data_IF_117370170631
#
_entry.id   IF_117370170631
#
_cell.length_a   1.000
_cell.length_b   1.000
_cell.length_c   1.000
_cell.angle_alpha   90.00
_cell.angle_beta   90.00
_cell.angle_gamma   90.00
#
_symmetry.space_group_name_H-M   'P 1'
#
loop_
_entity.id
_entity.type
_entity.pdbx_description
1 polymer ?
#
# COMPACT_ATOMS: atom_id res chain seq x y z
N UNK A 1 -48.93 9.38 18.31
CA UNK A 1 -48.41 9.07 17.38
C UNK A 1 -48.83 7.31 17.49
N UNK A 2 -49.09 6.33 17.01
CA UNK A 2 -49.83 4.87 17.29
C UNK A 2 -48.29 4.64 17.42
N UNK A 3 -48.25 2.87 17.65
CA UNK A 3 -47.20 2.03 17.93
C UNK A 3 -46.60 1.48 16.43
N UNK A 4 -47.47 1.48 15.76
CA UNK A 4 -47.14 1.23 14.24
C UNK A 4 -46.85 2.50 13.57
N UNK A 5 -46.94 3.83 14.23
CA UNK A 5 -46.27 5.08 12.98
C UNK A 5 -44.90 5.08 13.55
N UNK A 6 -44.57 4.55 14.39
CA UNK A 6 -43.14 4.39 15.29
C UNK A 6 -42.55 3.82 14.42
N UNK A 7 -42.75 2.04 14.66
CA UNK A 7 -42.28 1.41 14.33
C UNK A 7 -41.97 1.67 12.46
N UNK A 8 -43.00 1.99 11.59
CA UNK A 8 -42.90 2.43 10.04
C UNK A 8 -41.76 3.31 10.12
N UNK A 9 -41.59 4.39 10.80
CA UNK A 9 -40.50 5.40 11.41
C UNK A 9 -39.00 4.88 11.49
N UNK A 10 -38.97 4.14 12.47
CA UNK A 10 -37.87 3.04 12.99
C UNK A 10 -37.11 2.69 11.41
N UNK A 11 -37.99 1.84 10.72
CA UNK A 11 -37.71 0.59 9.61
C UNK A 11 -37.43 1.70 8.48
N UNK A 12 -37.97 2.85 8.04
CA UNK A 12 -37.27 3.55 7.48
C UNK A 12 -35.77 4.40 7.55
N UNK A 13 -35.92 4.53 8.92
CA UNK A 13 -34.59 5.47 9.45
C UNK A 13 -33.18 4.38 8.91
N UNK A 14 -33.32 3.15 9.53
CA UNK A 14 -32.64 1.78 9.50
C UNK A 14 -32.17 1.62 7.89
N UNK A 15 -33.48 1.55 6.75
CA UNK A 15 -32.88 1.71 5.85
C UNK A 15 -32.44 2.89 5.08
N UNK A 16 -32.43 3.80 5.96
CA UNK A 16 -31.96 5.36 5.21
C UNK A 16 -30.20 4.84 6.07
N UNK A 17 -29.84 5.01 6.97
CA UNK A 17 -29.00 4.48 7.79
C UNK A 17 -28.23 3.62 6.98
N UNK A 18 -28.54 2.68 6.67
CA UNK A 18 -27.84 0.93 5.41
C UNK A 18 -27.34 1.85 4.65
N UNK A 19 -28.25 2.41 3.31
CA UNK A 19 -28.19 3.05 2.26
C UNK A 19 -26.78 4.24 2.47
N UNK A 20 -26.76 4.66 3.52
CA UNK A 20 -25.45 5.82 3.63
C UNK A 20 -24.42 5.18 3.89
N UNK A 21 -24.66 3.96 4.49
CA UNK A 21 -22.97 3.13 5.29
C UNK A 21 -22.74 2.68 3.52
N UNK A 22 -23.29 1.87 2.86
CA UNK A 22 -23.06 1.28 1.43
C UNK A 22 -22.38 2.34 0.14
N UNK A 23 -23.31 3.08 0.75
CA UNK A 23 -22.55 4.79 -0.16
C UNK A 23 -21.32 4.87 0.41
N UNK A 24 -20.83 5.15 1.58
CA UNK A 24 -19.50 5.48 2.39
C UNK A 24 -18.53 4.80 1.60
N UNK A 25 -19.05 3.64 2.28
CA UNK A 25 -18.26 2.09 1.83
C UNK A 25 -17.62 1.65 0.43
N UNK A 26 -18.52 1.90 -0.44
CA UNK A 26 -18.11 2.08 -1.68
C UNK A 26 -17.41 3.13 -2.08
N UNK A 27 -17.55 4.49 -1.70
CA UNK A 27 -16.63 5.79 -2.13
C UNK A 27 -15.46 5.73 -1.48
N UNK A 28 -15.09 5.04 -0.09
CA UNK A 28 -14.10 4.35 0.57
C UNK A 28 -13.46 3.58 -0.67
N UNK A 29 -13.63 2.35 -0.78
CA UNK A 29 -13.22 1.56 -1.30
C UNK A 29 -12.88 1.77 -3.02
N UNK A 30 -13.07 2.85 -3.69
CA UNK A 30 -12.74 3.55 -4.60
C UNK A 30 -11.87 4.12 -4.87
N UNK A 31 -11.46 5.45 -3.64
CA UNK A 31 -10.27 5.52 -3.07
C UNK A 31 -9.01 4.81 -2.87
N UNK A 32 -9.52 3.54 -2.51
CA UNK A 32 -7.93 2.66 -2.60
C UNK A 32 -7.42 2.49 -4.11
N UNK A 33 -6.72 2.79 -4.18
CA UNK A 33 -5.86 2.60 -5.60
C UNK A 33 -5.71 1.16 -5.59
N UNK A 34 -5.91 0.81 -6.96
CA UNK A 34 -5.44 -0.84 -7.19
C UNK A 34 -4.87 -0.59 -7.45
N UNK A 35 -3.76 -1.73 -6.40
CA UNK A 35 -2.19 -1.70 -7.15
C UNK A 35 -2.24 -2.69 -8.66
N UNK A 36 -0.88 -1.87 -9.54
CA UNK A 36 -1.04 -2.41 -10.78
C UNK A 36 0.32 -3.32 -10.52
N UNK A 37 -0.18 -5.00 -10.58
CA UNK A 37 1.15 -6.15 -10.96
C UNK A 37 1.73 -5.38 -11.79
N UNK A 38 3.22 -5.85 -11.73
CA UNK A 38 4.53 -5.45 -12.03
C UNK A 38 5.49 -5.90 -11.87
N UNK A 39 6.28 -6.86 -12.88
CA UNK A 39 7.42 -7.98 -12.41
C UNK A 39 8.71 -6.72 -12.28
N UNK A 40 8.99 -6.98 -10.87
CA UNK A 40 10.06 -5.78 -10.57
C UNK A 40 11.02 -6.32 -9.43
N UNK A 41 12.32 -6.92 -9.72
CA UNK A 41 13.35 -7.15 -9.11
C UNK A 41 13.89 -6.16 -8.34
N UNK A 42 13.77 -6.07 -6.72
CA UNK A 42 13.79 -4.79 -6.23
C UNK A 42 15.09 -4.98 -6.06
N UNK A 43 16.50 -6.15 -5.96
CA UNK A 43 17.37 -6.32 -5.60
C UNK A 43 18.50 -6.04 -6.50
N UNK A 44 18.00 -6.24 -7.85
CA UNK A 44 18.60 -5.73 -9.27
C UNK A 44 18.45 -4.46 -9.54
N UNK A 45 17.17 -4.02 -9.07
CA UNK A 45 16.48 -2.23 -9.45
C UNK A 45 15.71 -2.41 -10.94
N UNK A 46 15.13 -2.18 -10.69
CA UNK A 46 13.78 -1.94 -11.85
C UNK A 46 13.11 -0.62 -12.18
N UNK A 47 12.68 -0.37 -13.48
CA UNK A 47 11.79 0.66 -13.80
C UNK A 47 10.45 0.25 -13.85
N UNK A 48 9.53 1.15 -13.18
CA UNK A 48 8.36 1.19 -12.99
C UNK A 48 7.31 1.63 -14.44
N UNK A 49 6.30 1.30 -14.71
CA UNK A 49 5.80 2.09 -15.55
C UNK A 49 5.65 3.60 -16.06
N UNK A 50 6.04 4.19 -14.73
CA UNK A 50 5.76 5.70 -14.72
C UNK A 50 6.96 6.43 -14.83
N UNK A 51 8.18 5.43 -15.34
CA UNK A 51 9.86 5.57 -15.36
C UNK A 51 10.27 5.80 -14.56
N UNK A 52 9.39 5.58 -13.22
CA UNK A 52 10.31 5.60 -11.46
C UNK A 52 11.46 4.35 -11.19
N UNK A 53 12.63 4.53 -11.06
CA UNK A 53 14.04 3.51 -11.03
C UNK A 53 13.71 3.44 -9.40
N UNK A 54 13.44 1.99 -9.33
CA UNK A 54 13.10 1.69 -7.83
C UNK A 54 14.48 0.12 -7.82
N UNK A 55 15.35 0.71 -6.52
CA UNK A 55 15.88 -0.40 -6.33
C UNK A 55 16.46 -0.15 -4.45
N UNK A 56 16.21 -1.23 -4.17
CA UNK A 56 16.89 -2.21 -2.57
C UNK A 56 18.29 -1.97 -2.22
N UNK A 57 18.54 -1.71 -1.75
CA UNK A 57 19.99 -2.76 -0.92
C UNK A 57 19.99 -4.19 -1.11
N UNK A 58 20.96 -5.03 -0.52
CA UNK A 58 20.41 -6.52 -0.08
C UNK A 58 19.40 -6.47 1.05
N UNK A 59 18.35 -6.91 0.46
CA UNK A 59 17.29 -7.62 1.02
C UNK A 59 17.43 -8.50 1.83
N UNK A 60 17.60 -8.56 3.20
CA UNK A 60 17.17 -9.60 4.19
C UNK A 60 16.08 -9.26 5.59
N UNK A 61 16.12 -10.52 5.87
CA UNK A 61 15.09 -10.62 6.58
C UNK A 61 15.53 -10.42 8.00
N UNK A 62 16.51 -10.72 8.71
CA UNK A 62 17.10 -10.21 9.31
C UNK A 62 17.92 -8.99 9.63
N UNK A 63 18.60 -8.09 8.86
CA UNK A 63 19.45 -6.91 8.90
C UNK A 63 18.32 -5.59 8.08
N UNK A 64 18.40 -4.82 8.84
CA UNK A 64 17.68 -3.38 8.10
C UNK A 64 18.34 -3.08 6.66
N UNK A 65 17.63 -2.95 5.73
CA UNK A 65 18.30 -2.10 4.37
C UNK A 65 17.44 -0.99 3.85
N UNK A 66 18.30 0.15 2.75
CA UNK A 66 17.68 0.77 2.33
C UNK A 66 17.22 1.05 0.72
N UNK A 67 15.79 1.70 0.67
CA UNK A 67 15.22 1.74 -0.75
C UNK A 67 15.41 2.74 -1.15
N UNK A 68 15.71 3.45 -2.26
CA UNK A 68 15.95 4.23 -3.23
C UNK A 68 14.90 4.51 -4.41
N UNK A 69 14.03 5.43 -4.72
CA UNK A 69 13.24 5.31 -5.67
C UNK A 69 14.07 6.82 -6.71
N UNK A 70 14.56 6.97 -7.81
CA UNK A 70 14.73 7.85 -8.54
C UNK A 70 13.93 8.04 -9.83
N UNK A 71 14.16 9.27 -10.75
CA UNK A 71 13.04 9.25 -11.72
C UNK A 71 11.93 9.61 -11.69
N UNK A 72 11.95 9.59 -10.13
CA UNK A 72 10.10 10.03 -10.18
C UNK A 72 9.65 11.24 -10.76
N UNK A 73 8.34 11.18 -11.46
CA UNK A 73 7.57 12.59 -12.09
C UNK A 73 7.35 13.66 -10.29
N UNK A 74 7.84 14.42 -11.52
CA UNK A 74 7.26 16.11 -11.26
C UNK A 74 6.62 16.18 -10.32
N UNK A 75 6.60 17.17 -9.13
CA UNK A 75 5.29 17.36 -8.39
C UNK A 75 4.63 15.99 -7.41
N UNK A 76 5.54 15.00 -7.41
CA UNK A 76 5.03 13.88 -6.44
C UNK A 76 5.09 14.01 -5.43
N UNK A 77 3.95 14.11 -4.68
CA UNK A 77 3.55 15.08 -3.59
C UNK A 77 3.93 13.72 -1.87
N UNK A 78 4.00 12.20 -2.12
CA UNK A 78 4.51 11.55 -1.37
C UNK A 78 5.09 10.43 -2.16
N UNK A 79 6.04 9.11 -1.70
CA UNK A 79 6.67 8.52 -2.20
C UNK A 79 6.40 7.35 -0.93
N UNK A 80 5.49 6.47 -0.96
CA UNK A 80 5.43 5.07 0.17
C UNK A 80 6.00 3.81 -0.50
N UNK A 81 6.54 2.87 0.50
CA UNK A 81 6.33 1.47 0.27
C UNK A 81 5.72 0.48 1.49
N UNK A 82 5.09 -0.65 0.98
CA UNK A 82 4.50 -1.25 2.28
C UNK A 82 4.99 -2.75 1.30
N UNK A 83 5.28 -3.22 2.79
CA UNK A 83 4.86 -4.70 2.86
C UNK A 83 4.60 -5.65 3.28
N UNK A 84 3.90 -6.81 2.60
CA UNK A 84 2.95 -7.60 3.27
C UNK A 84 3.43 -9.00 2.78
N UNK A 85 2.85 -10.20 3.20
CA UNK A 85 3.10 -11.94 2.78
C UNK A 85 1.81 -11.84 2.03
N UNK A 86 2.32 -12.59 1.15
CA UNK A 86 1.23 -13.27 0.16
C UNK A 86 -0.11 -14.12 0.98
N UNK A 87 -1.10 -13.53 0.88
CA UNK A 87 -2.40 -13.82 1.91
C UNK A 87 -2.57 -13.42 3.10
N UNK A 88 -1.70 -12.62 3.74
CA UNK A 88 -1.15 -12.47 5.35
C UNK A 88 -1.33 -11.10 5.22
N UNK A 89 -2.10 -10.32 5.93
CA UNK A 89 -2.05 -9.42 6.29
C UNK A 89 -1.34 -8.98 7.31
N UNK A 90 0.02 -7.92 7.70
CA UNK A 90 0.80 -8.23 8.52
C UNK A 90 0.71 -7.03 9.11
N UNK A 91 -0.24 -6.12 8.89
CA UNK A 91 -0.46 -4.99 9.60
C UNK A 91 0.72 -3.78 9.28
N UNK A 92 1.07 -2.91 10.05
CA UNK A 92 1.63 -1.18 9.82
C UNK A 92 2.98 -1.98 8.91
N UNK A 93 2.96 -2.26 8.30
CA UNK A 93 4.84 -2.55 7.18
C UNK A 93 4.65 -1.63 6.14
N UNK A 94 4.24 -0.17 6.48
CA UNK A 94 4.38 1.33 5.37
C UNK A 94 5.26 1.84 5.99
N UNK A 95 6.17 2.22 4.75
CA UNK A 95 7.64 2.93 5.21
C UNK A 95 6.85 4.43 4.22
N UNK A 96 7.58 5.52 4.53
CA UNK A 96 7.20 6.81 3.77
C UNK A 96 8.86 7.10 3.43
N UNK A 97 9.01 7.43 2.29
CA UNK A 97 10.09 7.56 1.98
C UNK A 97 10.94 9.17 1.86
N UNK A 98 11.78 9.89 2.28
CA UNK A 98 12.14 11.13 2.39
C UNK A 98 12.63 11.54 1.05
N UNK A 99 12.37 12.51 1.16
CA UNK A 99 12.93 13.20 -0.39
C UNK A 99 14.55 13.97 -0.42
N UNK A 100 14.90 13.17 -1.00
CA UNK A 100 16.71 13.23 -1.26
C UNK A 100 16.71 14.81 -2.07
N UNK A 101 15.99 14.47 -3.14
CA UNK A 101 15.96 15.61 -4.53
C UNK A 101 14.88 15.63 -4.77
N UNK A 102 14.64 16.71 -5.86
CA UNK A 102 13.40 16.43 -6.98
C UNK A 102 12.56 15.33 -7.35
N UNK A 103 13.68 14.52 -7.50
CA UNK A 103 12.75 12.98 -8.52
C UNK A 103 14.15 12.49 -7.80
N UNK A 104 14.61 12.05 -6.34
CA UNK A 104 14.70 10.76 -5.94
C UNK A 104 14.06 11.25 -4.43
N UNK A 105 14.00 10.00 -3.61
CA UNK A 105 13.11 9.37 -2.71
C UNK A 105 14.31 8.30 -1.85
N UNK A 106 14.17 8.41 -1.04
CA UNK A 106 14.42 7.19 0.17
C UNK A 106 13.87 6.83 1.51
N UNK A 107 14.26 5.66 1.60
CA UNK A 107 13.63 4.91 2.74
C UNK A 107 15.24 4.44 3.55
N UNK A 108 15.60 4.95 4.56
CA UNK A 108 17.19 4.21 5.25
C UNK A 108 16.08 2.97 6.21
N UNK A 109 16.92 1.99 6.68
CA UNK A 109 16.82 1.23 7.86
C UNK A 109 15.63 0.36 7.38
N UNK A 110 15.02 0.39 6.71
CA UNK A 110 13.92 -0.58 6.06
C UNK A 110 13.76 -2.02 7.29
N UNK A 111 13.17 -2.54 7.60
CA UNK A 111 12.88 -4.09 8.00
C UNK A 111 11.56 -4.72 7.75
N UNK A 112 11.92 -5.84 6.89
CA UNK A 112 10.89 -6.88 6.52
C UNK A 112 10.93 -7.15 8.17
N UNK A 113 8.69 -7.69 8.62
CA UNK A 113 8.73 -8.41 9.73
C UNK A 113 8.82 -9.95 9.48
N UNK A 114 8.91 -10.17 10.34
CA UNK A 114 9.82 -11.88 9.69
C UNK A 114 8.46 -13.09 10.80
N UNK A 115 8.07 -13.78 9.79
CA UNK A 115 7.44 -15.15 9.82
C UNK A 115 7.98 -15.87 10.88
N UNK A 116 7.17 -16.24 11.73
CA UNK A 116 7.52 -17.40 12.87
C UNK A 116 7.32 -18.91 12.20
N UNK A 117 6.27 -18.58 10.96
CA UNK A 117 6.45 -20.20 10.57
C UNK A 117 7.37 -20.21 8.90
N UNK A 118 8.28 -19.17 9.03
CA UNK A 118 9.61 -19.38 8.40
C UNK A 118 9.12 -18.81 6.76
N UNK A 119 8.32 -18.07 6.52
CA UNK A 119 7.41 -17.79 5.27
C UNK A 119 8.47 -16.57 4.97
N UNK A 120 8.80 -16.37 3.50
CA UNK A 120 9.70 -15.65 2.78
C UNK A 120 8.90 -15.03 1.57
N UNK A 121 7.71 -15.28 1.16
CA UNK A 121 7.04 -14.81 0.12
C UNK A 121 6.04 -13.67 0.24
N UNK A 122 7.16 -12.19 -0.04
CA UNK A 122 6.85 -11.17 0.03
C UNK A 122 6.36 -10.29 -1.49
N UNK A 123 5.27 -9.28 -0.86
CA UNK A 123 5.06 -8.77 -1.89
C UNK A 123 4.97 -7.47 -1.46
N UNK A 124 5.26 -6.29 -2.19
CA UNK A 124 5.91 -4.54 -2.21
C UNK A 124 5.01 -4.16 -3.14
N UNK A 125 4.10 -2.90 -2.61
CA UNK A 125 2.94 -1.82 -2.94
C UNK A 125 3.85 -0.18 -2.91
N UNK A 126 4.56 -0.32 -4.09
CA UNK A 126 5.34 1.05 -4.05
C UNK A 126 3.85 2.10 -4.87
N UNK A 127 4.21 2.81 -3.54
CA UNK A 127 2.78 4.34 -4.14
C UNK A 127 3.90 5.49 -4.18
N UNK A 128 3.60 5.88 -5.49
CA UNK A 128 4.08 7.14 -5.83
C UNK A 128 3.15 8.14 -6.52
N UNK A 129 3.04 8.98 -5.43
CA UNK A 129 1.69 10.08 -5.56
C UNK A 129 0.24 9.40 -5.51
N UNK A 130 -0.39 8.98 -6.74
CA UNK A 130 -1.42 8.69 -6.89
C UNK A 130 -1.88 7.11 -7.33
N UNK A 131 -0.14 6.78 -7.90
CA UNK A 131 -0.21 5.51 -8.40
C UNK A 131 0.54 4.42 -7.90
N UNK A 132 -0.34 2.92 -7.20
CA UNK A 132 0.62 2.09 -6.62
C UNK A 132 0.52 1.12 -7.63
N UNK A 133 1.86 0.11 -7.57
CA UNK A 133 2.72 -0.71 -8.28
C UNK A 133 2.47 -1.81 -7.24
N UNK A 134 2.64 -3.10 -7.53
CA UNK A 134 2.73 -4.05 -6.59
C UNK A 134 3.42 -5.03 -7.83
N UNK A 135 4.69 -5.75 -6.73
CA UNK A 135 6.00 -6.65 -6.99
C UNK A 135 5.60 -8.09 -5.94
N UNK A 136 6.04 -9.02 -6.40
CA UNK A 136 6.65 -10.17 -5.64
C UNK A 136 8.15 -10.55 -5.90
N UNK A 137 8.22 -10.77 -4.15
CA UNK A 137 9.61 -10.61 -4.30
C UNK A 137 10.03 -12.08 -2.63
N UNK A 138 10.99 -13.15 -3.15
CA UNK A 138 11.53 -13.59 -1.84
C UNK A 138 12.79 -12.52 -1.03
N UNK A 139 12.48 -12.74 0.59
CA UNK A 139 14.12 -12.65 0.89
C UNK A 139 14.71 -13.60 1.94
N UNK A 140 16.17 -14.06 1.87
CA UNK A 140 16.62 -14.91 2.49
C UNK A 140 16.83 -14.01 4.11
#
# INVERSE_FOLDING_TARGET
MSKNQKLLIAAVLLIVFAAAKLLLLDWWQRKQSKANVVECSLTQGCVLPDGSKVRATSINIHEPFDIVVENVPKNTGAVSISFSMKNMDMGFNRYNLTQQSPQSWQAVQVRLPFCVEGRHDYTVDITIGKQTFQTAFSAE
#
